data_IF_865161978278
#
_entry.id   IF_865161978278
#
_cell.length_a   1.000
_cell.length_b   1.000
_cell.length_c   1.000
_cell.angle_alpha   90.00
_cell.angle_beta   90.00
_cell.angle_gamma   90.00
#
_symmetry.space_group_name_H-M   'P 1'
#
loop_
_entity.id
_entity.type
_entity.pdbx_description
1 polymer ?
#
# COMPACT_ATOMS: atom_id res chain seq x y z
N UNK A 1 4.13 8.84 -8.17
CA UNK A 1 4.21 9.39 -6.88
C UNK A 1 5.59 9.93 -6.93
N UNK A 2 5.39 11.57 -6.23
CA UNK A 2 6.50 11.68 -5.87
C UNK A 2 7.74 10.83 -4.72
N UNK A 3 8.45 10.55 -4.37
CA UNK A 3 8.57 9.71 -3.10
C UNK A 3 8.74 10.77 -1.74
N UNK A 4 9.35 11.44 -2.01
CA UNK A 4 9.09 12.77 -1.05
C UNK A 4 8.03 13.01 -0.59
N UNK A 5 6.82 13.17 -1.53
CA UNK A 5 5.55 13.15 -0.86
C UNK A 5 5.16 12.73 -0.10
N UNK A 6 5.51 11.50 -0.28
CA UNK A 6 4.80 10.54 0.75
C UNK A 6 5.88 10.64 2.39
N UNK A 7 6.67 10.92 2.56
CA UNK A 7 7.18 11.17 3.76
C UNK A 7 7.06 12.09 4.65
N UNK A 8 6.27 13.61 3.29
CA UNK A 8 5.68 14.74 3.87
C UNK A 8 4.39 14.54 4.44
N UNK A 9 3.59 13.53 3.71
CA UNK A 9 2.45 13.28 3.90
C UNK A 9 2.01 12.76 5.49
N UNK A 10 0.78 13.35 6.50
CA UNK A 10 0.49 13.08 7.28
C UNK A 10 -0.31 11.75 7.18
N UNK A 11 -1.25 11.25 6.22
CA UNK A 11 -1.69 10.61 6.06
C UNK A 11 -1.93 9.22 4.28
N UNK A 12 -1.62 8.37 4.56
CA UNK A 12 -1.16 7.03 3.75
C UNK A 12 -2.32 6.49 2.99
N UNK A 13 -3.37 6.84 2.13
CA UNK A 13 -4.66 5.81 2.15
C UNK A 13 -4.08 4.93 0.59
N UNK A 14 -4.41 3.61 1.04
CA UNK A 14 -3.75 2.28 0.20
C UNK A 14 -4.71 1.27 -0.29
N UNK A 15 -5.24 1.72 -1.81
CA UNK A 15 -6.00 1.03 -2.21
C UNK A 15 -5.83 -0.20 -2.78
N UNK A 16 -6.24 -1.14 -2.24
CA UNK A 16 -5.52 -2.72 -2.43
C UNK A 16 -6.86 -3.17 -3.84
N UNK A 17 -6.61 -3.66 -4.73
CA UNK A 17 -7.29 -4.20 -5.57
C UNK A 17 -6.57 -5.28 -6.21
N UNK A 18 -7.48 -5.75 -7.33
CA UNK A 18 -7.15 -7.61 -7.69
C UNK A 18 -5.62 -7.32 -8.88
N UNK A 19 -5.51 -6.03 -9.01
CA UNK A 19 -4.09 -5.41 -9.79
C UNK A 19 -3.17 -4.66 -8.93
N UNK A 20 -3.19 -4.67 -8.05
CA UNK A 20 -2.12 -4.11 -6.73
C UNK A 20 -0.77 -4.62 -7.07
N UNK A 21 -0.96 -6.07 -6.78
CA UNK A 21 0.37 -6.45 -6.87
C UNK A 21 1.19 -7.10 -8.10
N UNK A 22 0.12 -6.77 -9.20
CA UNK A 22 0.79 -7.38 -10.39
C UNK A 22 1.41 -5.80 -11.21
N UNK A 23 1.63 -5.14 -10.35
CA UNK A 23 3.25 -3.93 -10.65
C UNK A 23 3.64 -3.67 -9.55
N UNK A 24 5.03 -4.01 -10.48
CA UNK A 24 6.32 -3.33 -8.94
C UNK A 24 6.27 -2.50 -8.69
N UNK A 25 5.65 -1.47 -9.28
CA UNK A 25 5.82 -0.24 -9.35
C UNK A 25 4.74 0.30 -7.85
N UNK A 26 3.53 -0.26 -8.08
CA UNK A 26 3.07 -0.29 -6.97
C UNK A 26 3.37 -0.76 -5.31
N UNK A 27 4.30 -1.65 -5.18
CA UNK A 27 4.88 -2.55 -4.23
C UNK A 27 6.44 -1.68 -3.88
N UNK A 28 6.66 -1.10 -4.43
CA UNK A 28 7.90 -0.38 -4.27
C UNK A 28 7.33 0.90 -3.55
N UNK A 29 6.08 1.76 -4.37
CA UNK A 29 5.46 3.03 -3.58
C UNK A 29 4.74 1.94 -1.79
N UNK A 30 4.74 0.89 -1.63
CA UNK A 30 3.91 0.50 -0.54
C UNK A 30 5.10 0.19 0.11
N UNK A 31 6.55 -0.24 -0.03
CA UNK A 31 6.86 -0.12 1.03
C UNK A 31 7.70 1.37 1.55
N UNK A 32 7.51 2.33 0.73
CA UNK A 32 7.78 3.40 0.70
C UNK A 32 7.01 4.03 1.98
N UNK A 33 5.64 3.97 1.88
CA UNK A 33 4.31 4.27 2.33
C UNK A 33 4.27 3.44 4.00
N UNK A 34 4.93 1.80 4.09
CA UNK A 34 5.47 1.34 5.24
C UNK A 34 6.91 2.26 6.13
N UNK A 35 7.69 2.39 4.96
CA UNK A 35 9.10 3.04 5.80
C UNK A 35 8.31 4.49 6.48
N UNK A 36 7.86 5.16 5.52
CA UNK A 36 7.59 6.62 6.59
C UNK A 36 6.55 7.03 7.38
N UNK A 37 5.45 5.77 7.94
CA UNK A 37 4.97 5.24 8.54
C UNK A 37 5.44 4.64 9.81
N UNK A 38 6.38 4.37 9.37
CA UNK A 38 7.66 3.31 11.01
C UNK A 38 8.61 4.86 11.33
N UNK A 39 9.29 5.99 10.23
CA UNK A 39 10.00 6.91 10.58
C UNK A 39 9.42 8.12 10.73
N UNK A 40 8.29 8.48 10.62
CA UNK A 40 7.30 9.52 10.91
C UNK A 40 6.00 9.88 11.31
N UNK A 41 5.60 8.13 11.88
CA UNK A 41 4.15 8.38 12.26
C UNK A 41 3.05 8.21 11.36
N UNK A 42 3.60 8.42 10.43
CA UNK A 42 2.64 8.61 9.47
C UNK A 42 0.87 7.20 9.49
N UNK A 43 -0.41 8.20 9.10
CA UNK A 43 -1.26 6.65 9.42
C UNK A 43 -1.40 6.28 8.02
N UNK A 44 -1.36 5.12 7.98
CA UNK A 44 -1.79 4.34 7.24
C UNK A 44 -3.36 3.29 7.33
N UNK A 45 -4.01 4.26 6.03
CA UNK A 45 -5.60 3.22 5.94
C UNK A 45 -5.63 2.82 4.75
N UNK A 46 -6.01 1.26 5.14
CA UNK A 46 -5.82 0.18 4.25
C UNK A 46 -7.67 0.50 3.57
N UNK A 47 -7.35 0.45 2.31
CA UNK A 47 -8.88 0.43 1.19
C UNK A 47 -8.68 -1.17 0.69
N UNK A 48 -10.17 -2.22 0.48
CA UNK A 48 -10.04 -3.46 -0.05
C UNK A 48 -11.22 -3.42 -1.01
N UNK A 49 -10.89 -2.61 -2.36
CA UNK A 49 -11.39 -2.98 -3.54
C UNK A 49 -11.40 -3.90 -4.25
N UNK A 50 -12.78 -4.72 -4.02
CA UNK A 50 -13.35 -5.64 -4.75
C UNK A 50 -12.40 -6.84 -4.56
N UNK A 51 -11.46 -7.02 -3.23
CA UNK A 51 -10.82 -8.06 -2.90
C UNK A 51 -10.85 -8.17 -1.19
N UNK A 52 -10.78 -9.53 -0.93
CA UNK A 52 -10.93 -10.01 0.55
C UNK A 52 -9.96 -9.60 1.08
N UNK A 53 -9.73 -8.94 2.12
CA UNK A 53 -8.50 -8.50 3.34
C UNK A 53 -7.79 -10.07 3.33
N UNK A 54 -8.33 -10.95 3.64
CA UNK A 54 -7.47 -12.11 3.73
C UNK A 54 -6.72 -12.63 1.91
N UNK A 55 -6.87 -12.33 1.49
CA UNK A 55 -6.53 -12.44 -0.29
C UNK A 55 -5.00 -11.84 -0.30
N UNK A 56 -5.29 -10.60 0.14
CA UNK A 56 -4.19 -9.32 0.57
C UNK A 56 -3.21 -9.93 1.33
N UNK A 57 -3.68 -10.15 2.93
CA UNK A 57 -2.46 -10.69 3.92
C UNK A 57 -2.17 -11.94 3.87
N UNK A 58 -2.51 -12.42 3.18
CA UNK A 58 -1.90 -14.12 2.76
C UNK A 58 -1.41 -14.32 1.29
N UNK A 59 -1.22 -13.07 0.38
CA UNK A 59 -0.62 -13.43 -0.51
C UNK A 59 -1.24 -14.49 -1.71
N UNK A 60 -2.66 -14.61 -1.75
CA UNK A 60 -3.17 -15.57 -2.29
C UNK A 60 -3.52 -15.18 -3.90
N UNK A 61 -3.09 -16.42 -5.16
CA UNK A 61 -2.80 -16.15 -6.07
C UNK A 61 -3.96 -15.19 -6.85
N UNK A 62 -5.39 -14.80 -6.27
CA UNK A 62 -6.36 -13.75 -6.61
C UNK A 62 -5.61 -12.51 -6.55
N UNK A 63 -4.70 -12.11 -5.78
CA UNK A 63 -3.82 -10.82 -5.63
C UNK A 63 -2.52 -10.84 -5.81
N UNK A 64 -2.29 -11.81 -5.87
CA UNK A 64 -0.66 -11.84 -5.98
C UNK A 64 -0.14 -11.90 -7.84
#
# INVERSE_FOLDING_TARGET
>A
MNLKSIEESQVALVVFSKNYAKSRWFLDELLKILDSKTQYGQTVVPVFYDVDPSEVRNQKERFA
#
